data_IF_484902291445
#
_entry.id   IF_484902291445
#
_cell.length_a   1.000
_cell.length_b   1.000
_cell.length_c   1.000
_cell.angle_alpha   90.00
_cell.angle_beta   90.00
_cell.angle_gamma   90.00
#
_symmetry.space_group_name_H-M   'P 1'
#
loop_
_entity.id
_entity.type
_entity.pdbx_description
1 polymer ?
#
# COMPACT_ATOMS: atom_id res chain seq x y z
N UNK A 1 -5.90 38.32 42.81
CA UNK A 1 -5.02 38.01 42.07
C UNK A 1 -5.92 37.49 41.49
N UNK A 2 -6.32 37.87 40.48
CA UNK A 2 -6.85 37.01 39.21
C UNK A 2 -5.83 35.81 38.09
N UNK A 3 -5.73 34.74 37.98
CA UNK A 3 -5.12 33.88 37.06
C UNK A 3 -5.76 33.72 35.65
N UNK A 4 -5.50 34.35 34.60
CA UNK A 4 -5.68 34.41 33.31
C UNK A 4 -5.77 33.28 32.87
N UNK A 5 -6.07 31.75 32.44
CA UNK A 5 -6.35 30.98 31.91
C UNK A 5 -5.82 31.65 30.54
N UNK A 6 -4.64 31.38 30.03
CA UNK A 6 -5.12 31.49 28.44
C UNK A 6 -5.38 29.84 27.78
N UNK A 7 -6.52 29.88 26.91
CA UNK A 7 -6.83 28.99 26.52
C UNK A 7 -6.54 28.72 24.76
N UNK A 8 -5.38 27.98 24.44
CA UNK A 8 -5.01 28.20 23.01
C UNK A 8 -5.61 26.90 22.56
N UNK A 9 -7.25 27.42 21.61
CA UNK A 9 -7.73 27.32 20.91
C UNK A 9 -6.84 26.92 19.18
N UNK A 10 -6.24 25.94 19.65
CA UNK A 10 -5.49 25.17 18.56
C UNK A 10 -6.63 24.53 17.70
N UNK A 11 -7.36 25.29 16.42
CA UNK A 11 -8.29 24.30 15.43
C UNK A 11 -6.97 23.78 15.06
N UNK A 12 -7.20 22.47 14.84
CA UNK A 12 -6.58 21.69 13.91
C UNK A 12 -7.91 21.03 12.98
N UNK A 13 -7.59 21.91 11.92
CA UNK A 13 -8.20 22.45 10.38
C UNK A 13 -7.56 21.58 9.86
N UNK A 14 -7.94 19.51 9.81
CA UNK A 14 -7.50 18.61 8.98
C UNK A 14 -8.34 19.39 7.58
N UNK A 15 -7.51 20.17 6.45
CA UNK A 15 -8.09 20.21 5.45
C UNK A 15 -8.37 18.83 4.48
N UNK A 16 -9.36 18.28 5.36
CA UNK A 16 -10.22 16.82 4.55
C UNK A 16 -11.06 17.22 3.65
N UNK A 17 -10.80 17.66 2.17
CA UNK A 17 -11.63 17.26 0.80
C UNK A 17 -12.58 16.13 1.81
N UNK A 18 -13.81 16.52 1.45
CA UNK A 18 -14.96 15.53 2.15
C UNK A 18 -14.91 14.98 0.77
N UNK A 19 -14.87 13.49 0.92
CA UNK A 19 -15.29 12.80 -0.21
C UNK A 19 -16.22 12.82 -0.10
N UNK A 20 -16.51 13.47 -1.49
CA UNK A 20 -17.98 13.16 -2.01
C UNK A 20 -18.22 11.77 -2.02
N UNK A 21 -19.47 11.27 -2.33
CA UNK A 21 -19.90 9.93 -2.84
C UNK A 21 -19.23 9.69 -3.76
N UNK A 22 -18.55 8.54 -4.17
CA UNK A 22 -18.35 7.90 -4.98
C UNK A 22 -19.48 7.83 -6.17
N UNK A 23 -18.81 8.19 -7.22
CA UNK A 23 -20.08 8.29 -8.21
C UNK A 23 -20.65 6.93 -8.52
N UNK A 24 -21.76 6.66 -8.49
CA UNK A 24 -22.45 5.15 -8.30
C UNK A 24 -22.48 4.81 -10.07
N UNK A 25 -21.22 4.22 -10.20
CA UNK A 25 -21.04 3.60 -11.58
C UNK A 25 -19.84 2.14 -11.20
N UNK A 26 -20.13 1.35 -11.60
CA UNK A 26 -19.42 -0.46 -11.82
C UNK A 26 -17.92 0.09 -11.83
N UNK A 27 -17.13 1.36 -11.43
CA UNK A 27 -15.80 1.61 -11.79
C UNK A 27 -15.35 0.80 -10.47
N UNK A 28 -14.23 0.05 -10.81
CA UNK A 28 -12.92 -0.28 -9.52
C UNK A 28 -12.38 1.35 -9.37
N UNK A 29 -11.80 1.62 -8.30
CA UNK A 29 -11.14 2.18 -7.99
C UNK A 29 -9.68 1.83 -6.60
N UNK A 30 -8.49 2.46 -7.52
CA UNK A 30 -7.21 2.11 -6.46
C UNK A 30 -6.87 3.56 -6.30
N UNK A 31 -6.79 3.49 -4.49
CA UNK A 31 -6.30 4.67 -3.90
C UNK A 31 -4.93 3.91 -3.09
N UNK A 32 -3.50 5.42 -3.76
CA UNK A 32 -2.67 5.03 -3.27
C UNK A 32 -2.23 5.56 -1.90
N UNK A 33 -2.36 5.12 -0.66
CA UNK A 33 -2.41 5.40 0.66
C UNK A 33 -1.16 6.16 0.97
N UNK A 34 0.34 5.60 0.36
CA UNK A 34 1.81 5.57 0.70
C UNK A 34 2.25 4.85 -1.04
N UNK A 35 2.94 5.80 -1.01
CA UNK A 35 4.23 5.50 -2.84
C UNK A 35 5.81 5.08 -1.81
N UNK A 36 5.75 5.74 -0.87
CA UNK A 36 7.66 5.32 -0.34
C UNK A 36 8.17 4.24 0.22
N UNK A 37 9.03 4.28 -0.37
CA UNK A 37 9.61 2.90 0.36
C UNK A 37 9.92 2.68 2.02
N UNK A 38 10.22 1.88 2.71
CA UNK A 38 10.76 1.50 3.93
C UNK A 38 10.76 2.58 5.05
N UNK A 39 11.56 3.39 4.43
CA UNK A 39 12.44 4.60 5.31
C UNK A 39 10.97 6.12 5.31
N UNK A 40 10.34 5.70 4.31
CA UNK A 40 9.22 7.19 3.75
C UNK A 40 10.22 8.16 3.42
N UNK A 41 9.14 9.20 2.28
CA UNK A 41 10.31 10.41 2.06
C UNK A 41 9.74 11.58 2.68
N UNK A 42 10.51 12.37 3.83
CA UNK A 42 11.86 12.23 4.15
C UNK A 42 12.16 10.81 4.98
N UNK A 43 13.41 10.78 4.60
CA UNK A 43 14.02 9.50 5.35
C UNK A 43 14.59 10.69 6.75
N UNK A 44 14.53 9.73 7.83
CA UNK A 44 15.18 10.45 8.95
C UNK A 44 16.19 10.61 8.90
N UNK A 45 16.94 11.78 9.94
CA UNK A 45 18.41 12.30 9.63
C UNK A 45 18.70 13.02 8.21
N UNK A 46 18.42 12.69 7.12
CA UNK A 46 18.54 12.92 5.78
C UNK A 46 17.99 14.35 5.38
N UNK A 47 19.17 15.58 4.82
CA UNK A 47 19.21 16.71 4.17
C UNK A 47 19.47 16.52 3.16
N UNK A 48 19.50 15.25 2.31
CA UNK A 48 19.17 15.97 0.85
C UNK A 48 17.88 16.62 0.06
N UNK A 49 18.30 17.17 -0.84
CA UNK A 49 17.66 18.06 -1.95
C UNK A 49 16.13 17.78 -1.41
N UNK A 50 16.15 16.74 -1.75
CA UNK A 50 14.20 15.74 -2.00
C UNK A 50 13.83 15.95 -0.31
N UNK A 51 14.55 14.94 0.23
CA UNK A 51 13.87 15.45 2.19
C UNK A 51 13.99 16.56 2.92
N UNK A 52 14.70 17.29 1.91
CA UNK A 52 14.33 18.77 2.61
C UNK A 52 13.49 19.72 1.45
N UNK A 53 13.09 19.08 0.96
CA UNK A 53 12.07 19.64 -0.68
C UNK A 53 10.62 20.11 0.10
N UNK A 54 10.28 21.39 -0.58
CA UNK A 54 8.67 21.84 -0.20
C UNK A 54 7.69 21.16 -1.00
N UNK A 55 7.90 20.84 -2.15
CA UNK A 55 7.13 19.97 -3.06
C UNK A 55 5.87 19.03 -2.24
N UNK A 56 4.85 18.85 -1.57
CA UNK A 56 4.25 17.38 -1.02
C UNK A 56 4.53 16.78 -1.94
N UNK A 57 4.76 16.26 -3.78
CA UNK A 57 4.98 15.39 -4.72
C UNK A 57 6.25 14.63 -3.77
N UNK A 58 7.32 15.21 -3.38
CA UNK A 58 8.14 14.71 -2.57
C UNK A 58 8.23 14.42 -1.14
N UNK A 59 7.06 14.52 -0.39
CA UNK A 59 6.44 13.13 0.50
C UNK A 59 5.78 12.47 0.19
N UNK A 60 6.41 11.16 1.14
CA UNK A 60 5.45 10.25 0.67
C UNK A 60 5.70 9.28 1.82
N UNK A 61 4.62 8.53 2.67
CA UNK A 61 4.21 7.42 2.91
C UNK A 61 4.75 6.08 3.32
N UNK A 62 4.68 4.87 3.65
CA UNK A 62 5.22 4.07 3.14
C UNK A 62 4.15 3.41 2.06
N UNK A 63 4.57 2.79 1.74
CA UNK A 63 3.77 1.72 0.47
C UNK A 63 2.39 0.97 0.57
N UNK A 64 1.23 1.61 0.34
CA UNK A 64 -0.21 0.78 0.93
C UNK A 64 -1.14 1.48 -0.28
N UNK A 65 -1.57 0.43 -0.74
CA UNK A 65 -3.21 0.77 -1.49
C UNK A 65 -4.47 0.50 -0.60
N UNK A 66 -5.18 1.28 -1.13
CA UNK A 66 -6.84 0.83 -1.08
C UNK A 66 -7.48 0.32 -2.27
N UNK A 67 -8.15 -0.88 -2.61
CA UNK A 67 -8.73 -0.64 -3.45
C UNK A 67 -10.27 -0.90 -3.59
N UNK A 68 -11.34 -0.07 -4.25
CA UNK A 68 -12.82 -0.44 -4.17
C UNK A 68 -13.40 -0.57 -4.98
N UNK A 69 -14.41 -1.28 -5.06
CA UNK A 69 -15.55 -1.47 -5.95
C UNK A 69 -17.03 -1.47 -5.55
N UNK A 70 -17.70 -0.96 -5.24
CA UNK A 70 -19.21 -0.92 -5.10
C UNK A 70 -18.79 -0.94 -3.50
N UNK A 71 -19.90 -1.37 -2.84
CA UNK A 71 -19.37 -1.76 -0.90
C UNK A 71 -18.24 -2.32 -0.51
N UNK A 72 -17.66 -2.56 -1.43
CA UNK A 72 -16.41 -3.91 -0.45
C UNK A 72 -14.98 -3.14 -1.06
N UNK A 73 -13.88 -3.00 0.15
CA UNK A 73 -12.66 -2.38 0.46
C UNK A 73 -11.94 -3.17 0.55
N UNK A 74 -10.84 -3.16 0.32
CA UNK A 74 -9.80 -4.15 0.26
C UNK A 74 -8.49 -3.11 0.70
N UNK A 75 -7.79 -3.36 1.86
CA UNK A 75 -6.21 -2.41 1.89
C UNK A 75 -5.86 -3.29 1.55
N UNK A 76 -4.08 -2.96 1.06
CA UNK A 76 -3.10 -3.59 0.87
C UNK A 76 -1.85 -3.31 1.83
N UNK A 77 -1.52 -4.27 2.12
CA UNK A 77 -0.62 -3.80 3.43
C UNK A 77 -1.04 -2.67 4.57
N UNK A 78 -0.89 -3.19 5.86
CA UNK A 78 -1.36 -2.24 7.01
C UNK A 78 0.46 -1.34 7.15
N UNK A 79 1.13 -0.66 6.65
CA UNK A 79 1.87 0.21 6.65
C UNK A 79 2.06 1.30 8.02
N UNK A 80 3.39 1.03 8.66
CA UNK A 80 3.34 1.80 9.66
C UNK A 80 2.82 3.46 9.78
N UNK A 81 2.55 4.10 8.38
CA UNK A 81 1.65 5.17 8.54
C UNK A 81 -0.12 4.81 8.17
N UNK A 82 -0.38 3.38 8.74
CA UNK A 82 -1.80 3.52 8.61
C UNK A 82 -2.89 4.18 9.24
N UNK A 83 -2.75 4.71 10.44
CA UNK A 83 -3.12 5.56 10.70
C UNK A 83 -3.41 6.84 10.70
N UNK A 84 -2.32 7.39 9.73
CA UNK A 84 -1.91 8.64 9.38
C UNK A 84 -2.73 8.83 7.84
N UNK A 85 -2.19 7.78 7.28
CA UNK A 85 -2.94 7.23 5.77
C UNK A 85 -4.55 7.34 5.55
N UNK A 86 -5.33 6.44 6.97
CA UNK A 86 -6.77 6.63 7.04
C UNK A 86 -7.29 7.49 7.51
N UNK A 87 -6.54 8.58 8.13
CA UNK A 87 -7.07 9.90 8.88
C UNK A 87 -6.97 10.83 7.81
N UNK A 88 -5.69 10.82 6.54
CA UNK A 88 -5.87 12.08 5.47
C UNK A 88 -6.85 11.84 3.99
N UNK A 89 -7.12 10.25 4.33
CA UNK A 89 -7.81 10.04 2.83
C UNK A 89 -9.30 9.35 3.46
N UNK A 90 -9.80 9.58 4.63
CA UNK A 90 -11.27 9.22 5.23
C UNK A 90 -11.77 7.92 5.07
N UNK A 91 -10.74 7.15 5.22
CA UNK A 91 -11.01 5.62 5.22
C UNK A 91 -11.47 5.28 6.20
N UNK A 92 -12.93 5.29 6.22
CA UNK A 92 -13.75 4.34 7.43
C UNK A 92 -14.30 2.71 7.35
N UNK A 93 -13.98 2.15 6.40
CA UNK A 93 -14.36 0.77 6.42
C UNK A 93 -13.29 0.11 5.49
N UNK A 94 -13.03 -0.89 5.85
CA UNK A 94 -12.34 -2.08 5.77
C UNK A 94 -12.90 -3.38 5.72
N UNK A 95 -12.60 -4.18 4.29
CA UNK A 95 -13.78 -5.48 4.26
C UNK A 95 -12.76 -6.65 4.57
N UNK A 96 -11.89 -6.33 3.93
CA UNK A 96 -10.25 -7.44 3.45
C UNK A 96 -9.01 -6.62 3.27
N UNK A 97 -8.28 -7.67 4.31
CA UNK A 97 -6.34 -6.81 4.15
C UNK A 97 -6.06 -7.89 3.60
N UNK A 98 -5.03 -7.37 2.27
CA UNK A 98 -4.13 -8.80 1.50
C UNK A 98 -2.90 -8.18 2.21
N UNK A 99 -1.47 -9.25 2.49
CA UNK A 99 -0.82 -8.63 2.94
C UNK A 99 0.48 -9.36 1.75
N UNK A 100 1.26 -8.24 1.27
CA UNK A 100 2.12 -8.55 0.18
C UNK A 100 2.82 -9.54 0.92
N UNK A 101 3.60 -9.12 2.08
CA UNK A 101 5.01 -9.59 2.96
C UNK A 101 4.84 -9.10 3.94
N UNK A 102 5.87 -10.10 4.71
CA UNK A 102 5.87 -9.38 6.74
C UNK A 102 6.91 -8.65 6.53
N UNK A 103 7.57 -7.53 6.01
CA UNK A 103 8.25 -6.34 6.42
C UNK A 103 7.88 -5.49 6.88
N UNK A 104 8.10 -4.87 8.28
CA UNK A 104 7.90 -3.53 9.09
C UNK A 104 6.92 -3.00 8.03
N UNK A 105 7.64 -2.02 7.47
CA UNK A 105 6.71 -0.87 6.75
C UNK A 105 5.31 -1.39 5.58
N UNK A 106 5.29 -2.95 5.77
CA UNK A 106 3.91 -3.39 5.30
C UNK A 106 2.79 -3.71 6.41
N UNK A 107 3.89 -4.50 7.61
CA UNK A 107 2.85 -5.22 8.41
C UNK A 107 2.30 -4.09 9.82
N UNK A 108 3.27 -3.37 10.25
CA UNK A 108 3.23 -2.48 11.63
C UNK A 108 2.42 -1.73 11.95
N UNK A 109 1.55 -1.40 11.24
CA UNK A 109 0.39 -0.52 11.06
C UNK A 109 -1.05 -1.75 11.78
N UNK A 110 -0.56 -2.90 11.72
CA UNK A 110 -1.90 -4.19 12.00
C UNK A 110 -2.75 -3.38 13.28
N UNK A 111 -2.24 -3.28 14.00
CA UNK A 111 -3.24 -3.01 15.19
C UNK A 111 -4.22 -1.52 15.64
N UNK A 112 -4.03 -0.50 14.42
CA UNK A 112 -4.87 0.00 13.90
C UNK A 112 -5.97 -0.61 13.06
N UNK A 113 -6.32 -1.89 12.98
CA UNK A 113 -6.97 -2.23 12.09
C UNK A 113 -8.29 -2.93 13.21
N UNK A 114 -7.87 -2.36 14.86
CA UNK A 114 -8.96 -2.54 15.82
C UNK A 114 -9.60 -1.88 15.79
N UNK A 115 -9.59 -0.27 15.27
CA UNK A 115 -11.22 0.57 15.28
C UNK A 115 -12.30 0.23 14.23
N UNK A 116 -11.37 -0.60 13.09
CA UNK A 116 -12.39 -1.26 11.93
C UNK A 116 -13.20 -2.01 12.77
N UNK A 117 -12.64 -2.89 13.22
CA UNK A 117 -13.46 -4.25 14.22
C UNK A 117 -14.24 -3.62 15.53
N UNK A 118 -13.85 -2.24 16.11
CA UNK A 118 -14.88 -1.76 16.58
C UNK A 118 -15.98 -1.10 16.64
N UNK A 119 -15.66 -0.50 15.34
CA UNK A 119 -16.89 0.52 14.38
C UNK A 119 -18.10 -0.42 13.96
N UNK A 120 -16.95 -1.26 12.86
CA UNK A 120 -17.85 -2.11 12.15
C UNK A 120 -18.53 -3.87 12.86
N UNK A 121 -18.12 -4.13 14.15
CA UNK A 121 -18.39 -4.67 14.56
C UNK A 121 -18.50 -6.75 14.57
N UNK A 122 -17.33 -6.55 13.36
CA UNK A 122 -16.72 -7.91 12.54
C UNK A 122 -15.39 -7.70 12.63
N UNK A 123 -15.22 -9.02 12.93
CA UNK A 123 -13.68 -9.41 12.78
C UNK A 123 -13.17 -9.59 10.77
N UNK A 124 -11.89 -9.20 10.74
CA UNK A 124 -11.57 -9.04 9.45
C UNK A 124 -10.64 -9.69 9.16
N UNK A 125 -11.39 -10.44 8.00
CA UNK A 125 -10.25 -11.20 7.36
C UNK A 125 -8.65 -10.73 6.60
N UNK A 126 -8.06 -11.66 7.00
CA UNK A 126 -6.77 -11.36 6.73
C UNK A 126 -5.80 -12.15 5.87
N UNK A 127 -5.39 -11.94 4.32
CA UNK A 127 -4.84 -12.60 3.46
C UNK A 127 -3.19 -12.64 3.29
N UNK A 128 -2.35 -13.99 3.17
CA UNK A 128 -0.59 -13.45 3.39
C UNK A 128 -0.94 -14.85 2.55
N UNK A 129 0.69 -14.87 1.76
CA UNK A 129 1.25 -16.53 1.74
C UNK A 129 1.26 -17.33 2.89
N UNK A 130 1.60 -18.15 3.58
CA UNK A 130 2.51 -19.04 4.46
C UNK A 130 3.09 -18.38 5.06
N UNK A 131 4.44 -18.44 4.64
CA UNK A 131 5.42 -17.65 5.36
C UNK A 131 4.99 -16.09 5.89
N UNK A 132 4.24 -15.70 5.22
CA UNK A 132 3.71 -14.36 5.96
C UNK A 132 2.72 -14.28 7.00
N UNK A 133 1.88 -15.06 7.21
CA UNK A 133 1.00 -15.70 8.05
C UNK A 133 1.66 -15.98 9.37
N UNK A 134 2.95 -16.95 8.84
CA UNK A 134 3.79 -17.21 10.01
C UNK A 134 4.00 -16.27 10.88
N UNK A 135 4.78 -15.21 10.01
CA UNK A 135 5.50 -14.41 10.37
C UNK A 135 4.51 -13.47 11.58
N UNK A 136 3.87 -13.05 10.62
CA UNK A 136 2.40 -12.20 11.38
C UNK A 136 2.44 -12.79 13.08
N UNK A 137 2.03 -13.64 12.85
CA UNK A 137 1.53 -15.05 14.27
C UNK A 137 2.70 -15.12 15.02
N UNK A 138 3.94 -14.46 14.74
CA UNK A 138 5.15 -14.17 15.52
C UNK A 138 5.38 -13.33 16.09
N UNK A 139 5.65 -12.54 15.10
CA UNK A 139 5.61 -10.66 15.40
C UNK A 139 4.42 -9.82 16.37
N UNK A 140 3.17 -10.89 16.08
CA UNK A 140 1.88 -9.96 17.01
C UNK A 140 1.33 -11.51 17.56
N UNK A 141 2.14 -12.18 18.30
CA UNK A 141 1.44 -12.64 18.93
C UNK A 141 0.46 -12.49 20.26
N UNK A 142 0.12 -11.13 20.37
CA UNK A 142 -0.51 -10.46 21.05
C UNK A 142 -2.20 -10.80 20.48
N UNK A 143 -2.31 -11.01 18.98
CA UNK A 143 -3.37 -10.73 17.71
C UNK A 143 -3.79 -12.01 17.86
N UNK A 144 -2.64 -13.11 17.29
CA UNK A 144 -3.30 -14.56 17.04
C UNK A 144 -2.64 -15.53 17.92
N UNK A 145 -2.26 -15.25 19.14
CA UNK A 145 -2.27 -16.14 19.97
C UNK A 145 -3.15 -15.74 21.23
N UNK A 146 -3.43 -17.07 22.31
CA UNK A 146 -3.96 -17.20 22.83
C UNK A 146 -4.06 -15.92 23.89
N UNK A 147 -5.37 -15.24 24.33
CA UNK A 147 -5.32 -13.86 25.04
C UNK A 147 -4.51 -14.16 26.18
N UNK A 148 -3.62 -13.74 26.82
CA UNK A 148 -2.72 -13.96 28.38
C UNK A 148 -3.87 -12.59 28.82
N UNK A 149 -4.54 -10.97 28.45
CA UNK A 149 -4.92 -10.55 28.98
C UNK A 149 -6.24 -10.70 28.13
N UNK A 150 -7.39 -10.09 29.43
CA UNK A 150 -8.84 -9.61 29.02
C UNK A 150 -8.88 -8.16 28.88
N UNK A 151 -9.45 -7.54 28.28
CA UNK A 151 -9.96 -5.97 28.57
C UNK A 151 -9.17 -4.85 27.48
N UNK A 152 -8.32 -5.67 26.47
CA UNK A 152 -7.58 -4.67 25.66
C UNK A 152 -8.26 -5.07 24.52
N UNK A 153 -8.07 -3.79 23.55
CA UNK A 153 -8.64 -3.74 21.97
C UNK A 153 -7.57 -4.12 21.22
N UNK A 154 -8.01 -5.61 20.91
CA UNK A 154 -6.81 -6.32 20.53
C UNK A 154 -7.74 -6.47 19.33
N UNK A 155 -7.03 -6.21 17.79
CA UNK A 155 -7.74 -6.24 16.57
C UNK A 155 -8.04 -8.00 16.37
N UNK A 156 -9.29 -7.89 15.99
CA UNK A 156 -9.95 -9.27 15.88
C UNK A 156 -9.56 -9.27 14.18
N UNK A 157 -8.59 -10.43 13.84
CA UNK A 157 -8.32 -10.96 12.34
C UNK A 157 -8.58 -12.33 12.24
N UNK A 158 -8.95 -12.96 11.17
CA UNK A 158 -8.59 -14.10 11.33
C UNK A 158 -7.68 -14.43 9.60
N UNK A 159 -6.92 -15.02 10.08
CA UNK A 159 -5.67 -14.94 8.98
C UNK A 159 -5.91 -16.32 7.91
N UNK A 160 -5.73 -16.30 6.72
CA UNK A 160 -6.63 -16.89 5.76
C UNK A 160 -5.15 -16.98 4.82
N UNK A 161 -4.88 -18.09 4.65
CA UNK A 161 -3.63 -18.62 3.68
C UNK A 161 -4.59 -18.62 2.28
N UNK A 162 -3.31 -17.60 1.48
CA UNK A 162 -3.54 -17.53 -0.37
C UNK A 162 -2.93 -18.93 -0.73
N UNK A 163 -4.00 -19.08 -1.46
CA UNK A 163 -3.81 -20.20 -2.76
C UNK A 163 -3.35 -19.60 -4.51
N UNK A 164 -3.51 -20.32 -5.17
CA UNK A 164 -2.90 -20.06 -6.42
C UNK A 164 -4.36 -20.29 -7.15
N UNK A 165 -5.14 -19.35 -7.08
CA UNK A 165 -6.50 -19.05 -7.61
C UNK A 165 -6.56 -17.70 -7.85
N UNK A 166 -7.88 -17.20 -8.21
CA UNK A 166 -8.83 -16.01 -8.30
C UNK A 166 -9.81 -16.08 -7.18
N UNK A 167 -9.52 -15.05 -6.52
CA UNK A 167 -10.99 -15.00 -5.04
C UNK A 167 -11.36 -13.36 -5.62
N UNK A 168 -12.85 -14.02 -5.09
CA UNK A 168 -13.96 -12.65 -5.45
C UNK A 168 -14.11 -12.17 -3.99
N UNK A 169 -13.55 -10.59 -4.15
CA UNK A 169 -14.20 -10.02 -2.50
C UNK A 169 -14.93 -9.02 -2.93
N UNK A 170 -16.50 -9.87 -2.71
CA UNK A 170 -17.65 -8.85 -3.58
C UNK A 170 -17.48 -8.88 -4.97
N UNK A 171 -17.31 -7.61 -5.56
CA UNK A 171 -17.36 -7.91 -7.00
C UNK A 171 -15.54 -7.61 -7.38
N UNK A 172 -14.55 -7.60 -6.46
CA UNK A 172 -13.50 -7.56 -6.85
C UNK A 172 -12.81 -8.81 -7.13
N UNK A 173 -12.26 -9.00 -8.60
CA UNK A 173 -11.32 -10.51 -8.68
C UNK A 173 -10.03 -10.38 -8.26
N UNK A 174 -9.49 -11.08 -7.23
CA UNK A 174 -7.94 -10.86 -6.79
C UNK A 174 -7.06 -12.13 -7.21
N UNK A 175 -6.53 -12.01 -8.06
CA UNK A 175 -5.31 -12.86 -8.19
C UNK A 175 -3.77 -12.80 -7.51
N UNK A 176 -3.43 -13.93 -6.50
CA UNK A 176 -2.31 -13.71 -6.21
C UNK A 176 -1.28 -13.59 -7.24
N UNK A 177 -0.10 -12.88 -6.99
CA UNK A 177 1.14 -13.20 -8.19
C UNK A 177 2.24 -13.75 -6.79
N UNK A 178 3.12 -14.30 -7.21
CA UNK A 178 4.09 -14.74 -6.76
C UNK A 178 5.39 -13.99 -7.07
N UNK A 179 5.93 -12.75 -6.39
CA UNK A 179 6.92 -11.91 -7.26
C UNK A 179 8.59 -12.34 -5.98
N UNK A 180 9.14 -11.94 -7.15
CA UNK A 180 10.84 -12.19 -6.38
C UNK A 180 11.00 -11.39 -5.32
N UNK A 181 11.54 -11.30 -4.22
CA UNK A 181 12.13 -9.65 -2.85
C UNK A 181 13.29 -10.34 -2.73
N UNK A 182 14.34 -10.59 -3.53
CA UNK A 182 15.86 -10.94 -3.15
C UNK A 182 15.75 -12.68 -3.05
N UNK A 183 15.62 -13.08 -2.01
CA UNK A 183 15.86 -14.38 -1.79
C UNK A 183 13.94 -14.90 -1.07
N UNK A 184 13.04 -14.49 -0.78
CA UNK A 184 12.07 -14.26 -0.38
C UNK A 184 11.02 -14.30 -1.92
N UNK A 185 9.99 -15.35 -1.41
CA UNK A 185 8.64 -15.18 -2.78
C UNK A 185 7.59 -14.52 -1.95
N UNK A 186 7.16 -13.06 -2.31
CA UNK A 186 6.11 -12.49 -1.67
C UNK A 186 4.38 -12.40 -2.82
N UNK A 187 3.79 -12.06 -2.56
CA UNK A 187 2.78 -12.48 -3.37
C UNK A 187 2.63 -10.27 -3.59
N UNK A 188 2.44 -10.30 -5.06
CA UNK A 188 1.82 -8.94 -5.60
C UNK A 188 0.04 -9.41 -6.19
N UNK A 189 -0.70 -8.55 -6.40
CA UNK A 189 -2.24 -9.03 -6.56
C UNK A 189 -2.70 -8.54 -8.14
N UNK A 190 -3.04 -9.51 -8.83
CA UNK A 190 -4.14 -8.48 -10.07
C UNK A 190 -5.14 -8.73 -9.32
N UNK A 191 -5.48 -7.28 -9.80
CA UNK A 191 -7.09 -6.94 -10.02
C UNK A 191 -7.48 -6.45 -11.02
N UNK A 192 -8.52 -7.69 -12.04
CA UNK A 192 -8.85 -7.62 -13.15
C UNK A 192 -7.69 -7.33 -13.90
N UNK A 193 -7.71 -5.88 -14.66
CA UNK A 193 -7.14 -5.42 -15.25
C UNK A 193 -5.53 -4.26 -14.45
N UNK A 194 -5.88 -4.09 -13.81
CA UNK A 194 -4.70 -4.31 -13.24
C UNK A 194 -3.80 -5.11 -12.03
N UNK A 195 -2.37 -4.82 -12.08
CA UNK A 195 -1.50 -5.46 -11.48
C UNK A 195 -0.90 -4.50 -10.06
N UNK A 196 -0.80 -4.87 -8.92
CA UNK A 196 0.49 -4.28 -8.01
C UNK A 196 1.20 -4.96 -7.69
N UNK A 197 2.42 -4.81 -8.00
CA UNK A 197 3.67 -5.26 -7.46
C UNK A 197 4.74 -4.42 -7.01
N UNK A 198 4.41 -4.42 -6.00
CA UNK A 198 5.63 -3.58 -4.43
C UNK A 198 7.16 -4.82 -4.28
N UNK A 199 8.01 -4.29 -3.52
CA UNK A 199 9.05 -4.74 -3.61
C UNK A 199 9.77 -5.74 -4.44
N UNK A 200 9.53 -5.69 -5.90
CA UNK A 200 9.90 -6.87 -6.51
C UNK A 200 11.46 -6.47 -6.71
N UNK A 201 11.73 -7.66 -7.06
CA UNK A 201 13.28 -7.81 -7.54
C UNK A 201 13.55 -8.39 -8.96
N UNK A 202 12.53 -9.38 -9.13
CA UNK A 202 12.25 -10.51 -9.90
C UNK A 202 11.07 -11.16 -9.85
N UNK A 203 10.25 -11.32 -11.97
CA UNK A 203 8.83 -11.63 -12.03
C UNK A 203 9.32 -12.98 -12.33
N UNK A 204 8.76 -14.04 -11.91
CA UNK A 204 8.40 -15.52 -12.59
C UNK A 204 7.60 -15.40 -14.01
N UNK A 205 8.77 -16.38 -14.44
CA UNK A 205 7.69 -16.33 -16.23
C UNK A 205 6.34 -16.94 -15.72
N UNK A 206 6.16 -17.79 -14.65
CA UNK A 206 4.79 -17.73 -14.55
C UNK A 206 3.58 -16.81 -14.33
N UNK A 207 4.05 -15.82 -13.27
CA UNK A 207 3.84 -14.56 -13.07
C UNK A 207 3.55 -13.87 -13.99
N UNK A 208 4.64 -13.76 -15.31
CA UNK A 208 4.49 -12.79 -16.27
C UNK A 208 3.40 -13.52 -17.05
N UNK A 209 3.26 -14.62 -17.38
CA UNK A 209 2.47 -15.04 -18.30
C UNK A 209 0.47 -15.03 -17.74
N UNK A 210 0.49 -14.22 -16.42
CA UNK A 210 -0.62 -13.66 -15.52
C UNK A 210 -0.70 -12.41 -15.32
N UNK A 211 0.47 -11.71 -16.20
CA UNK A 211 0.13 -10.41 -16.16
C UNK A 211 0.08 -9.87 -18.10
N UNK A 212 -0.49 -10.68 -19.04
CA UNK A 212 -0.67 -10.03 -19.90
C UNK A 212 -2.35 -9.34 -19.71
N UNK A 213 -2.26 -8.61 -20.55
CA UNK A 213 -3.54 -8.08 -21.31
C UNK A 213 -4.03 -6.72 -20.10
N UNK A 214 -2.57 -6.39 -18.75
CA UNK A 214 -2.93 -5.56 -17.96
C UNK A 214 -3.15 -4.10 -18.81
N UNK A 215 -4.05 -3.19 -18.42
CA UNK A 215 -4.46 -2.09 -18.61
C UNK A 215 -3.07 -0.60 -17.63
N UNK A 216 -3.52 -1.18 -16.36
CA UNK A 216 -2.69 -0.84 -15.94
C UNK A 216 -1.50 -1.77 -14.67
N UNK A 217 0.10 -1.06 -14.40
CA UNK A 217 0.78 -1.77 -14.29
C UNK A 217 1.30 -1.21 -12.93
N UNK A 218 1.17 -0.90 -11.62
CA UNK A 218 2.08 -0.72 -10.19
C UNK A 218 2.86 -1.08 -10.02
N UNK A 219 4.17 -0.80 -10.01
CA UNK A 219 5.65 -1.67 -10.14
C UNK A 219 6.45 -0.74 -9.12
N UNK A 220 7.54 -1.59 -7.98
CA UNK A 220 8.19 -0.63 -7.71
C UNK A 220 9.30 -0.24 -8.41
N UNK A 221 9.85 1.00 -8.33
CA UNK A 221 11.11 1.54 -8.61
C UNK A 221 12.03 2.22 -7.17
N UNK A 222 12.83 1.27 -7.00
CA UNK A 222 13.12 1.99 -5.48
C UNK A 222 14.10 3.08 -5.81
N UNK A 223 15.23 3.09 -6.91
CA UNK A 223 15.95 4.48 -6.93
C UNK A 223 16.57 3.68 -8.29
N UNK A 224 18.16 4.70 -8.25
CA UNK A 224 18.67 4.32 -9.92
C UNK A 224 19.51 3.55 -10.26
N UNK A 225 19.74 3.13 -8.66
CA UNK A 225 20.86 2.06 -8.53
C UNK A 225 20.04 0.88 -8.60
N UNK A 226 20.74 -0.24 -8.68
CA UNK A 226 20.59 -1.18 -8.66
C UNK A 226 20.45 -1.93 -7.32
N UNK A 227 19.50 -2.90 -6.77
CA UNK A 227 19.23 -3.35 -5.50
C UNK A 227 19.19 -4.49 -5.07
N UNK A 228 19.88 -5.50 -4.59
CA UNK A 228 19.16 -7.05 -4.16
C UNK A 228 18.15 -7.93 -4.47
N UNK A 229 16.87 -6.57 -3.91
CA UNK A 229 16.04 -7.21 -3.35
C UNK A 229 14.79 -5.92 -4.13
N UNK A 230 15.13 -4.81 -4.50
CA UNK A 230 13.91 -3.80 -5.10
C UNK A 230 14.72 -4.02 -6.73
N UNK A 231 13.67 -3.56 -7.82
CA UNK A 231 14.13 -2.69 -8.89
C UNK A 231 14.80 -1.54 -8.66
N UNK A 232 15.84 -1.56 -9.71
CA UNK A 232 16.06 0.27 -9.84
C UNK A 232 15.11 0.60 -10.94
N UNK A 233 15.09 1.76 -11.45
CA UNK A 233 14.17 2.64 -12.58
C UNK A 233 14.34 2.02 -13.32
N UNK A 234 15.83 1.33 -14.24
CA UNK A 234 15.85 1.10 -15.41
C UNK A 234 15.43 -0.35 -15.35
N UNK A 235 15.69 -1.12 -14.46
CA UNK A 235 14.88 -2.68 -14.44
C UNK A 235 13.24 -2.47 -14.23
N UNK A 236 12.81 -1.45 -13.42
CA UNK A 236 11.29 -1.14 -13.96
C UNK A 236 11.04 -1.24 -15.09
N UNK A 237 11.61 -0.06 -15.42
CA UNK A 237 11.16 0.32 -17.22
C UNK A 237 11.57 -1.04 -18.33
N UNK A 238 12.57 -1.66 -18.03
CA UNK A 238 12.59 -3.00 -18.57
C UNK A 238 11.23 -4.03 -18.23
N UNK A 239 10.81 -4.44 -17.15
CA UNK A 239 9.90 -5.13 -17.17
C UNK A 239 8.58 -4.07 -17.56
N UNK A 240 8.40 -3.37 -17.30
CA UNK A 240 7.29 -2.06 -17.79
C UNK A 240 7.03 -2.59 -19.44
N UNK A 241 8.18 -2.57 -20.00
CA UNK A 241 8.34 -2.83 -21.76
C UNK A 241 8.12 -3.92 -22.16
N UNK A 242 8.27 -4.84 -21.28
CA UNK A 242 7.69 -6.64 -21.87
C UNK A 242 6.63 -7.03 -21.26
N UNK A 243 6.20 -6.33 -19.71
CA UNK A 243 5.31 -6.65 -19.58
C UNK A 243 3.39 -6.00 -20.51
N UNK A 244 4.02 -4.83 -21.19
CA UNK A 244 3.26 -4.08 -21.92
C UNK A 244 2.03 -3.56 -21.62
N UNK A 245 1.44 -3.29 -20.09
CA UNK A 245 0.43 -2.27 -19.95
C UNK A 245 0.51 -1.42 -20.68
N UNK A 246 -1.39 -1.17 -20.46
CA UNK A 246 -1.02 0.35 -21.46
C UNK A 246 -0.53 1.57 -20.74
N UNK A 247 -0.43 1.81 -19.10
CA UNK A 247 -0.22 2.59 -17.99
C UNK A 247 0.56 1.81 -17.38
N UNK A 248 2.16 2.26 -17.06
CA UNK A 248 2.77 1.75 -15.30
C UNK A 248 2.73 2.93 -14.53
N UNK A 249 2.24 2.87 -13.37
CA UNK A 249 2.50 3.76 -12.44
C UNK A 249 3.76 3.34 -10.89
N UNK A 250 5.05 3.57 -11.18
CA UNK A 250 5.75 3.83 -10.37
C UNK A 250 5.26 3.86 -8.64
N UNK A 251 6.13 2.78 -7.83
CA UNK A 251 5.65 3.14 -6.16
C UNK A 251 7.25 2.68 -5.31
N UNK A 252 7.16 2.71 -4.29
CA UNK A 252 7.86 2.15 -3.93
C UNK A 252 9.11 2.99 -3.74
N UNK A 253 9.13 4.19 -3.28
CA UNK A 253 10.29 5.35 -3.78
C UNK A 253 10.97 5.74 -2.99
N UNK A 254 12.17 5.52 -2.75
CA UNK A 254 12.78 5.92 -2.02
C UNK A 254 13.36 7.65 -2.24
N UNK A 255 13.64 8.77 -1.16
CA UNK A 255 14.41 9.38 -1.26
C UNK A 255 15.38 10.03 -2.54
N UNK A 256 16.22 9.30 -3.57
CA UNK A 256 16.99 9.85 -4.75
C UNK A 256 16.09 10.33 -6.07
N UNK A 257 14.43 10.16 -5.85
CA UNK A 257 13.88 10.54 -6.97
C UNK A 257 13.15 11.96 -6.19
N UNK A 258 13.35 12.98 -7.19
CA UNK A 258 12.43 14.38 -7.02
C UNK A 258 11.71 13.79 -8.14
N UNK A 259 10.59 14.33 -8.15
CA UNK A 259 9.23 13.90 -8.52
C UNK A 259 9.38 14.56 -9.79
N UNK A 260 9.67 16.02 -9.85
CA UNK A 260 9.29 16.30 -11.30
C UNK A 260 10.68 16.62 -12.09
N UNK A 261 11.68 16.04 -11.72
CA UNK A 261 12.98 15.97 -12.21
C UNK A 261 12.94 14.74 -13.32
N UNK A 262 12.37 13.67 -12.15
CA UNK A 262 12.10 12.20 -12.85
C UNK A 262 10.64 12.10 -13.54
N UNK A 263 10.11 12.42 -13.32
CA UNK A 263 8.64 12.43 -14.32
C UNK A 263 8.70 12.79 -15.66
N UNK A 264 10.19 13.93 -16.20
CA UNK A 264 10.03 14.77 -16.96
C UNK A 264 11.12 13.82 -18.39
N UNK A 265 11.68 12.93 -17.66
CA UNK A 265 12.70 11.56 -18.08
C UNK A 265 12.05 10.46 -18.57
N UNK A 266 10.59 10.36 -17.82
CA UNK A 266 9.96 9.00 -18.10
C UNK A 266 9.52 8.69 -19.47
N UNK A 267 9.40 7.59 -20.24
CA UNK A 267 8.62 6.99 -21.50
C UNK A 267 7.58 7.33 -21.31
N UNK A 268 6.73 7.69 -22.30
CA UNK A 268 5.54 7.76 -22.78
C UNK A 268 4.43 6.44 -21.60
N UNK A 269 3.61 6.41 -21.13
CA UNK A 269 2.80 5.89 -20.17
C UNK A 269 3.07 5.48 -19.25
N UNK A 270 4.32 5.93 -18.84
CA UNK A 270 4.96 5.75 -17.19
C UNK A 270 5.10 6.85 -16.56
N UNK A 271 4.52 6.46 -15.56
CA UNK A 271 4.48 7.69 -14.48
C UNK A 271 5.07 7.14 -12.88
N UNK A 272 5.12 8.48 -12.23
CA UNK A 272 5.75 8.13 -10.81
C UNK A 272 4.36 8.32 -10.07
N UNK A 273 3.88 7.26 -8.79
CA UNK A 273 2.74 7.63 -8.24
C UNK A 273 2.84 8.91 -7.24
N UNK A 274 1.72 8.60 -6.29
CA UNK A 274 1.39 10.39 -5.77
C UNK A 274 0.90 9.85 -4.76
N UNK A 275 1.41 9.92 -3.25
CA UNK A 275 0.26 9.78 -2.05
C UNK A 275 -0.90 10.53 -2.28
N UNK A 276 -2.24 9.53 -2.44
CA UNK A 276 -3.73 10.15 -2.67
C UNK A 276 -4.15 10.24 -3.82
N UNK A 277 -3.09 9.60 -5.10
CA UNK A 277 -3.47 9.12 -6.30
C UNK A 277 -4.40 7.89 -6.49
N UNK A 278 -5.27 8.97 -7.36
CA UNK A 278 -6.59 7.65 -7.52
C UNK A 278 -6.77 7.51 -9.01
N UNK A 279 -6.47 5.80 -9.17
CA UNK A 279 -7.04 5.49 -10.45
C UNK A 279 -8.10 4.73 -10.79
N UNK A 280 -9.30 4.97 -11.68
CA UNK A 280 -10.07 4.49 -11.80
C UNK A 280 -10.33 2.81 -13.08
N UNK A 281 -10.55 2.01 -12.64
CA UNK A 281 -10.37 0.81 -13.92
C UNK A 281 -11.77 0.35 -14.76
#
# INVERSE_FOLDING_TARGET
HQSSLLFFSGNWVFQGRLIGPTPSGIFMEILFLGTGTSTGVPSLCCDCEVCLSKDPKNKRLRSSILVRQNDHTILVDTSTDLRQQCLLYGIQKIDTVLYTHHHADHVHGIDELRSFNFFNKTALPVYGNAQTLRHLGINFSYIFGEAEQIGGGIPQLIPIQLEDKTYSFGDIPVTPLDIQHGKLIINGFRFKDCAYITDCSGIPDETRAKLKGLKVLILNALGFKPHPTHFSLSQALEAAKDIKAERTILTHINHHFDHEKVSRDLPEGVELALDGMRVAL
#
